data_IF_733758909976
#
_entry.id   IF_733758909976
#
_cell.length_a   1.000
_cell.length_b   1.000
_cell.length_c   1.000
_cell.angle_alpha   90.00
_cell.angle_beta   90.00
_cell.angle_gamma   90.00
#
_symmetry.space_group_name_H-M   'P 1'
#
loop_
_entity.id
_entity.type
_entity.pdbx_description
1 polymer ?
#
# COMPACT_ATOMS: atom_id res chain seq x y z
N UNK A 1 -4.27 10.77 7.17
CA UNK A 1 -3.45 9.85 5.52
C UNK A 1 -4.92 10.34 4.66
N UNK A 2 -6.15 10.16 5.12
CA UNK A 2 -7.54 10.36 4.16
C UNK A 2 -7.53 12.41 4.37
N UNK A 3 -7.42 13.10 5.12
CA UNK A 3 -7.00 14.49 5.03
C UNK A 3 -5.78 14.71 4.13
N UNK A 4 -4.74 13.91 4.39
CA UNK A 4 -3.44 14.22 3.15
C UNK A 4 -3.71 14.24 2.00
N UNK A 5 -4.75 13.24 1.60
CA UNK A 5 -4.96 12.65 0.38
C UNK A 5 -6.21 14.26 -0.58
N UNK A 6 -7.34 14.78 0.84
CA UNK A 6 -8.04 15.54 0.25
C UNK A 6 -7.16 16.89 0.34
N UNK A 7 -6.17 17.49 1.24
CA UNK A 7 -5.19 18.61 1.18
C UNK A 7 -4.40 18.50 -0.67
N UNK A 8 -4.53 16.93 -0.63
CA UNK A 8 -3.24 17.34 -2.01
C UNK A 8 -4.00 17.72 -3.22
N UNK A 9 -5.77 17.47 -3.12
CA UNK A 9 -6.69 17.37 -4.25
C UNK A 9 -6.94 18.54 -4.29
N UNK A 10 -7.04 19.23 -3.04
CA UNK A 10 -7.42 20.71 -3.46
C UNK A 10 -6.60 21.74 -3.62
N UNK A 11 -5.05 21.42 -3.88
CA UNK A 11 -4.12 21.77 -4.54
C UNK A 11 -4.32 21.48 -6.14
N UNK A 12 -4.75 20.90 -6.38
CA UNK A 12 -4.60 20.40 -7.78
C UNK A 12 -5.30 20.93 -8.81
N UNK A 13 -4.64 21.93 -9.58
CA UNK A 13 -5.49 22.34 -10.32
C UNK A 13 -4.29 22.99 -11.48
N UNK A 14 -4.51 22.36 -12.82
CA UNK A 14 -3.33 22.82 -13.62
C UNK A 14 -3.11 20.98 -14.11
N UNK A 15 -2.16 21.33 -14.94
CA UNK A 15 -1.39 19.97 -14.96
C UNK A 15 -0.18 19.44 -14.36
N UNK A 16 0.61 20.93 -13.98
CA UNK A 16 2.05 20.34 -13.37
C UNK A 16 1.05 19.94 -11.67
N UNK A 17 0.06 20.17 -11.46
CA UNK A 17 -0.29 20.37 -10.19
C UNK A 17 -1.18 19.23 -9.47
N UNK A 18 -1.51 18.46 -11.05
CA UNK A 18 -2.39 16.96 -11.26
C UNK A 18 -1.25 16.06 -10.81
N UNK A 19 0.19 16.31 -11.86
CA UNK A 19 1.61 15.46 -11.74
C UNK A 19 1.41 15.29 -10.83
N UNK A 20 1.99 16.55 -9.56
CA UNK A 20 2.60 16.54 -8.64
C UNK A 20 2.00 15.54 -7.36
N UNK A 21 0.26 15.89 -7.87
CA UNK A 21 -0.67 14.79 -6.39
C UNK A 21 -0.37 13.46 -7.13
N UNK A 22 0.13 12.93 -8.08
CA UNK A 22 -0.11 11.89 -8.48
C UNK A 22 1.26 11.34 -7.97
N UNK A 23 2.75 11.79 -8.16
CA UNK A 23 3.81 11.48 -7.54
C UNK A 23 3.55 11.67 -5.99
N UNK A 24 3.08 12.73 -5.50
CA UNK A 24 2.99 12.90 -3.86
C UNK A 24 2.07 11.33 -3.32
N UNK A 25 1.15 10.77 -3.95
CA UNK A 25 0.47 9.97 -3.36
C UNK A 25 1.08 8.58 -3.80
N UNK A 26 1.94 8.22 -4.94
CA UNK A 26 2.82 7.05 -4.81
C UNK A 26 3.94 7.10 -4.16
N UNK A 27 4.37 8.50 -3.77
CA UNK A 27 5.11 8.26 -2.73
C UNK A 27 4.89 8.42 -1.27
N UNK A 28 3.44 8.75 -0.82
CA UNK A 28 3.19 8.35 0.15
C UNK A 28 2.88 7.11 0.62
N UNK A 29 2.25 6.53 -0.61
CA UNK A 29 1.86 5.09 -1.04
C UNK A 29 2.73 3.93 -0.30
N UNK A 30 4.14 3.85 -1.30
CA UNK A 30 5.45 3.80 -0.63
C UNK A 30 5.94 4.14 0.66
N UNK A 31 5.90 5.13 1.39
CA UNK A 31 6.03 5.28 2.93
C UNK A 31 5.22 4.92 3.70
N UNK A 32 4.19 4.14 3.04
CA UNK A 32 2.93 3.53 4.27
C UNK A 32 3.35 1.71 4.34
N UNK A 33 3.86 1.65 2.96
CA UNK A 33 4.80 0.02 2.68
C UNK A 33 5.74 0.26 3.62
N UNK A 34 6.53 1.28 3.36
CA UNK A 34 7.66 0.98 4.53
C UNK A 34 7.17 0.66 5.43
N UNK A 35 6.33 1.32 6.63
CA UNK A 35 6.11 1.66 7.77
C UNK A 35 5.34 -0.22 7.91
N UNK A 36 4.59 -0.64 6.91
CA UNK A 36 4.25 -1.41 7.06
C UNK A 36 5.01 -2.92 7.55
N UNK A 37 6.34 -2.87 6.60
CA UNK A 37 7.36 -3.58 6.10
C UNK A 37 8.19 -3.32 7.39
N UNK A 38 8.54 -2.39 8.23
CA UNK A 38 8.96 -2.48 9.34
C UNK A 38 8.12 -2.59 10.41
N UNK A 39 6.92 -3.03 10.36
CA UNK A 39 6.38 -3.56 11.63
C UNK A 39 6.35 -4.73 12.16
N UNK A 40 6.11 -5.27 10.45
CA UNK A 40 6.09 -6.72 10.65
C UNK A 40 7.65 -7.14 10.79
N UNK A 41 8.76 -6.73 10.86
CA UNK A 41 10.28 -7.12 11.06
C UNK A 41 10.17 -6.80 12.59
N UNK A 42 9.39 -5.85 12.68
CA UNK A 42 9.18 -5.35 14.40
C UNK A 42 8.58 -6.88 14.98
N UNK A 43 7.12 -7.02 14.73
CA UNK A 43 6.29 -8.03 15.38
C UNK A 43 6.95 -9.24 15.30
N UNK A 44 8.16 -9.81 14.10
CA UNK A 44 8.78 -10.85 14.14
C UNK A 44 9.45 -11.27 15.25
N UNK A 45 10.27 -10.02 15.61
CA UNK A 45 11.71 -10.09 16.66
C UNK A 45 10.99 -10.25 17.80
N UNK A 46 9.63 -9.14 18.38
CA UNK A 46 8.63 -9.48 19.40
C UNK A 46 8.31 -10.93 19.92
N UNK A 47 7.55 -11.17 18.80
CA UNK A 47 6.68 -13.01 18.72
C UNK A 47 8.17 -13.62 19.15
N UNK A 48 9.75 -13.64 18.76
CA UNK A 48 10.66 -14.43 18.61
C UNK A 48 11.29 -14.33 20.64
N UNK A 49 11.12 -13.31 20.75
CA UNK A 49 11.23 -13.08 22.52
C UNK A 49 10.71 -13.05 23.30
N UNK A 50 9.07 -13.70 22.79
CA UNK A 50 7.78 -13.65 23.56
C UNK A 50 7.26 -11.74 24.17
N UNK A 51 7.88 -11.11 23.52
CA UNK A 51 7.52 -10.07 24.30
C UNK A 51 5.73 -9.78 24.14
N UNK A 52 5.24 -9.94 24.26
CA UNK A 52 3.15 -10.24 24.01
C UNK A 52 3.34 -8.92 23.84
N UNK A 53 3.46 -7.89 24.40
CA UNK A 53 2.77 -6.39 24.44
C UNK A 53 3.06 -6.03 23.76
N UNK A 54 4.66 -5.70 23.39
CA UNK A 54 5.27 -5.45 22.45
C UNK A 54 4.83 -5.32 20.81
N UNK A 55 5.15 -7.21 20.76
CA UNK A 55 4.34 -7.39 19.27
C UNK A 55 2.89 -6.95 19.38
N UNK A 56 1.41 -6.66 20.26
CA UNK A 56 0.54 -6.19 20.27
C UNK A 56 0.61 -5.55 19.28
N UNK A 57 1.55 -4.19 19.78
CA UNK A 57 1.37 -3.02 19.49
C UNK A 57 2.01 -2.81 17.68
N UNK A 58 2.83 -3.73 17.58
CA UNK A 58 3.72 -3.90 16.15
C UNK A 58 2.35 -4.47 15.43
N UNK A 59 1.80 -5.60 15.64
CA UNK A 59 0.97 -5.86 15.12
C UNK A 59 -0.78 -4.96 14.72
N UNK A 60 -0.97 -4.22 15.46
CA UNK A 60 -2.05 -3.57 15.84
C UNK A 60 -1.50 -1.97 14.81
N UNK A 61 -0.17 -1.73 14.68
CA UNK A 61 -0.05 -0.69 13.66
C UNK A 61 0.02 -1.18 12.62
N UNK A 62 0.58 -2.24 12.24
CA UNK A 62 0.70 -2.95 10.58
C UNK A 62 -1.08 -2.91 10.32
N UNK A 63 -1.36 -3.64 11.24
CA UNK A 63 -3.10 -3.33 10.78
C UNK A 63 -3.54 -2.17 10.23
N UNK A 64 -3.49 -1.09 10.71
CA UNK A 64 -4.09 0.37 10.85
C UNK A 64 -3.35 0.21 9.41
N UNK A 65 -2.21 0.25 9.14
CA UNK A 65 -1.11 0.78 7.83
C UNK A 65 -2.08 0.27 6.97
N UNK A 66 -2.15 -1.20 6.72
CA UNK A 66 -3.38 -1.97 5.92
C UNK A 66 -4.42 -1.39 5.41
N UNK A 67 -5.58 -0.55 6.39
CA UNK A 67 -6.66 -0.77 6.61
C UNK A 67 -6.37 1.37 5.50
N UNK A 68 -5.29 1.77 6.14
CA UNK A 68 -5.02 2.73 5.39
C UNK A 68 -4.56 3.00 4.18
N UNK A 69 -3.55 1.67 3.25
CA UNK A 69 -3.95 1.41 1.91
C UNK A 69 -4.92 1.06 0.90
N UNK A 70 -5.65 0.43 2.22
CA UNK A 70 -6.80 -0.02 1.30
C UNK A 70 -7.74 1.64 1.47
N UNK A 71 -8.11 1.87 2.29
CA UNK A 71 -9.06 3.44 1.96
C UNK A 71 -8.40 4.21 1.12
N UNK A 72 -7.18 3.71 0.41
CA UNK A 72 -6.57 4.68 -0.41
C UNK A 72 -6.92 4.35 -1.84
N UNK A 73 -7.51 3.68 -1.67
CA UNK A 73 -7.84 2.84 -3.36
C UNK A 73 -9.21 3.76 -3.75
N UNK A 74 -8.93 3.91 -5.12
CA UNK A 74 -9.99 4.31 -6.20
C UNK A 74 -10.80 3.07 -6.74
N UNK A 75 -11.64 2.32 -5.96
CA UNK A 75 -12.25 1.11 -6.46
C UNK A 75 -12.95 2.12 -7.88
N UNK A 76 -13.72 2.66 -7.61
CA UNK A 76 -14.48 3.28 -9.46
C UNK A 76 -13.72 3.24 -10.33
N UNK A 77 -12.09 4.19 -10.00
CA UNK A 77 -11.29 4.24 -11.30
C UNK A 77 -10.35 3.02 -11.52
N UNK A 78 -9.98 2.46 -10.57
CA UNK A 78 -9.21 1.38 -10.28
C UNK A 78 -9.79 -0.12 -10.94
N UNK A 79 -10.95 -0.01 -11.25
CA UNK A 79 -11.58 -0.93 -11.41
C UNK A 79 -11.09 -1.89 -10.93
N UNK A 80 -10.80 -3.86 -11.71
CA UNK A 80 -10.78 -4.87 -10.75
C UNK A 80 -9.70 -4.71 -10.04
N UNK A 81 -8.66 -4.28 -10.73
CA UNK A 81 -7.29 -4.36 -9.54
C UNK A 81 -7.34 -3.86 -8.43
N UNK A 82 -8.36 -2.61 -8.46
CA UNK A 82 -8.15 -1.57 -6.96
C UNK A 82 -9.20 -2.90 -5.85
N UNK A 83 -10.29 -3.24 -6.91
CA UNK A 83 -10.85 -4.66 -6.28
C UNK A 83 -10.38 -5.36 -5.95
N UNK A 84 -9.65 -5.86 -6.59
CA UNK A 84 -8.57 -7.30 -6.04
C UNK A 84 -7.79 -6.99 -5.24
N UNK A 85 -6.96 -5.74 -4.99
CA UNK A 85 -5.97 -5.18 -4.13
C UNK A 85 -7.00 -4.83 -2.75
N UNK A 86 -8.14 -4.49 -2.85
CA UNK A 86 -9.03 -4.17 -1.66
C UNK A 86 -9.20 -5.33 -1.16
N UNK A 87 -9.34 -6.77 -2.25
CA UNK A 87 -9.95 -7.82 -1.10
C UNK A 87 -8.60 -8.60 -0.39
N UNK A 88 -6.92 -8.15 -1.40
CA UNK A 88 -5.90 -8.89 -0.63
C UNK A 88 -5.88 -7.80 0.44
N UNK A 89 -6.05 -6.84 0.55
CA UNK A 89 -5.56 -6.21 2.25
C UNK A 89 -6.50 -6.76 3.19
N UNK A 90 -7.88 -6.88 3.03
CA UNK A 90 -8.34 -7.88 4.03
C UNK A 90 -8.09 -8.75 4.39
N UNK A 91 -7.32 -9.84 3.43
CA UNK A 91 -7.08 -11.15 3.32
C UNK A 91 -5.83 -10.68 4.65
N UNK A 92 -4.81 -9.76 4.46
CA UNK A 92 -3.88 -9.16 5.28
C UNK A 92 -4.34 -9.05 6.48
N UNK A 93 -5.06 -8.61 6.26
CA UNK A 93 -5.93 -7.73 7.67
C UNK A 93 -6.05 -9.11 8.63
N UNK A 94 -7.05 -9.63 8.38
CA UNK A 94 -7.28 -10.91 9.03
C UNK A 94 -6.00 -11.95 9.26
N UNK A 95 -5.20 -11.76 8.27
CA UNK A 95 -3.79 -13.24 8.74
C UNK A 95 -3.07 -12.39 10.44
N UNK A 96 -3.29 -11.22 9.84
CA UNK A 96 -2.31 -10.48 10.79
C UNK A 96 -3.52 -10.70 12.15
N UNK A 97 -4.38 -10.64 12.13
CA UNK A 97 -5.37 -10.82 12.94
C UNK A 97 -4.84 -12.60 14.11
N UNK A 98 -4.57 -13.25 13.06
CA UNK A 98 -4.28 -14.68 13.60
C UNK A 98 -3.29 -14.78 13.78
N UNK A 99 -1.86 -14.14 13.30
CA UNK A 99 -0.59 -14.17 14.04
C UNK A 99 -0.74 -14.15 15.16
N UNK A 100 -1.38 -12.56 15.25
CA UNK A 100 -1.39 -11.99 16.90
C UNK A 100 -1.94 -13.17 17.71
N UNK A 101 -2.97 -14.15 17.50
CA UNK A 101 -3.99 -14.54 18.42
C UNK A 101 -2.73 -15.51 18.34
N UNK A 102 -2.08 -16.34 17.55
CA UNK A 102 -1.31 -17.69 17.15
C UNK A 102 0.33 -18.07 17.69
N UNK A 103 0.74 -16.10 17.46
CA UNK A 103 1.97 -16.53 17.07
C UNK A 103 2.74 -16.91 16.25
N UNK A 104 1.74 -17.34 15.17
CA UNK A 104 2.20 -18.24 13.83
C UNK A 104 3.24 -16.75 12.92
N UNK A 105 4.78 -17.74 13.31
CA UNK A 105 5.97 -17.15 12.56
C UNK A 105 5.46 -16.79 10.61
N UNK A 106 5.17 -18.75 10.27
CA UNK A 106 5.25 -18.67 8.83
C UNK A 106 3.77 -18.07 8.42
N UNK A 107 2.85 -17.79 9.22
CA UNK A 107 1.83 -16.91 8.75
C UNK A 107 2.30 -15.68 8.41
N UNK A 108 3.25 -15.07 9.36
CA UNK A 108 4.13 -13.18 9.18
C UNK A 108 4.60 -13.50 8.39
N UNK A 109 5.67 -14.35 8.01
CA UNK A 109 6.36 -14.49 6.53
C UNK A 109 5.73 -14.87 5.45
N UNK A 110 4.37 -15.29 5.25
CA UNK A 110 3.76 -14.96 4.18
C UNK A 110 3.18 -13.49 3.82
N UNK A 111 3.01 -12.62 5.17
CA UNK A 111 2.18 -11.62 4.88
C UNK A 111 3.54 -10.77 4.31
N UNK A 112 4.94 -10.90 5.22
CA UNK A 112 5.94 -9.94 4.58
C UNK A 112 6.07 -10.10 3.60
N UNK A 113 5.82 -11.52 2.50
CA UNK A 113 6.54 -11.69 1.36
C UNK A 113 5.27 -10.90 0.53
N UNK A 114 4.05 -11.17 0.78
CA UNK A 114 2.79 -10.67 -0.19
C UNK A 114 3.62 -9.29 -0.13
N UNK A 115 3.24 -8.58 1.51
CA UNK A 115 3.17 -7.07 1.45
C UNK A 115 4.66 -6.64 0.73
N UNK A 116 5.96 -7.07 0.78
CA UNK A 116 7.11 -6.72 -0.49
C UNK A 116 6.85 -7.02 -1.56
N UNK A 117 6.01 -7.63 -2.02
CA UNK A 117 5.95 -7.75 -3.59
C UNK A 117 4.81 -7.09 -3.75
N UNK A 118 3.83 -6.32 -3.18
CA UNK A 118 2.86 -5.36 -3.79
C UNK A 118 3.44 -3.99 -3.84
N UNK A 119 4.98 -3.79 -2.61
CA UNK A 119 5.01 -2.84 -2.67
C UNK A 119 6.32 -2.51 -3.66
N UNK A 120 7.06 -3.47 -4.12
CA UNK A 120 7.71 -3.53 -5.36
C UNK A 120 7.16 -2.91 -6.62
N UNK A 121 5.81 -3.61 -6.77
CA UNK A 121 4.88 -3.30 -7.80
C UNK A 121 4.65 -1.89 -7.61
N UNK A 122 4.41 -1.42 -6.62
CA UNK A 122 4.32 0.18 -6.25
C UNK A 122 5.02 0.89 -6.71
N UNK A 123 6.65 0.53 -6.47
CA UNK A 123 7.93 1.18 -6.83
C UNK A 123 7.61 1.05 -8.60
N UNK A 124 7.24 0.63 -9.13
CA UNK A 124 7.61 0.42 -10.52
C UNK A 124 6.44 1.38 -11.36
N UNK A 125 5.54 1.81 -10.09
CA UNK A 125 4.22 2.69 -10.77
C UNK A 125 4.69 3.80 -11.46
N UNK A 126 5.24 4.65 -11.35
CA UNK A 126 5.76 5.70 -11.98
C UNK A 126 6.54 5.33 -13.28
N UNK A 127 7.05 4.32 -13.26
CA UNK A 127 7.79 3.83 -14.79
C UNK A 127 6.82 3.52 -15.70
N UNK A 128 5.77 2.92 -15.10
CA UNK A 128 4.33 2.19 -15.55
C UNK A 128 3.11 3.25 -15.93
N UNK A 129 3.47 4.68 -15.56
CA UNK A 129 2.41 5.78 -15.09
C UNK A 129 2.39 6.17 -16.79
N UNK A 130 1.86 6.56 -17.45
CA UNK A 130 2.13 7.62 -18.96
C UNK A 130 2.38 8.48 -18.66
N UNK A 131 3.96 9.00 -19.54
CA UNK A 131 4.79 10.19 -18.79
C UNK A 131 3.87 11.34 -18.74
N UNK A 132 4.03 11.22 -20.02
CA UNK A 132 3.17 12.52 -20.58
C UNK A 132 1.72 12.17 -21.05
N UNK A 133 1.28 12.63 -20.66
CA UNK A 133 -0.42 12.20 -20.73
C UNK A 133 -0.23 11.91 -22.04
N UNK A 134 -0.37 11.30 -22.62
CA UNK A 134 -0.50 10.60 -23.82
C UNK A 134 -0.94 10.89 -24.43
N UNK A 135 -0.86 11.76 -25.42
CA UNK A 135 -2.36 12.23 -26.64
C UNK A 135 -2.83 11.02 -26.58
N UNK A 136 -4.31 11.70 -26.21
CA UNK A 136 -4.80 10.41 -27.10
C UNK A 136 -4.93 9.95 -27.96
N UNK A 137 -5.05 8.50 -28.45
CA UNK A 137 -3.87 7.96 -29.77
C UNK A 137 -3.14 7.60 -29.80
N UNK A 138 -2.58 8.23 -28.56
CA UNK A 138 -1.27 7.73 -29.07
C UNK A 138 -1.57 6.24 -28.56
N UNK A 139 -1.15 5.50 -28.88
CA UNK A 139 -1.49 4.47 -28.33
C UNK A 139 -1.12 3.83 -27.58
N UNK A 140 -0.86 4.03 -26.93
CA UNK A 140 -0.31 3.89 -26.36
C UNK A 140 -0.10 2.60 -26.58
N UNK A 141 -0.36 2.91 -27.08
CA UNK A 141 -0.08 2.01 -27.40
C UNK A 141 0.54 1.84 -27.44
N UNK A 142 0.83 1.99 -27.74
CA UNK A 142 1.63 2.07 -27.35
C UNK A 142 2.14 2.00 -27.54
N UNK A 143 1.99 1.61 -26.61
CA UNK A 143 2.55 1.91 -25.79
C UNK A 143 2.09 1.25 -24.87
N UNK A 144 1.88 1.32 -25.02
CA UNK A 144 1.33 0.63 -24.33
C UNK A 144 1.88 0.19 -24.39
N UNK A 145 1.47 -0.17 -24.69
CA UNK A 145 0.91 -0.21 -24.24
C UNK A 145 1.18 -1.07 -24.37
#
# INVERSE_FOLDING_TARGET
MRLHFKAMESYGEGNNASQAMVADKVELIQMLFDGLLDSLVTARGHIQRGSIEDKNKSLVRAGRIVIGLQGALDLEKGGDLARNLHELYSYVTRRLVYVNAHNDLAVLEEVQTLMGDIRQAWRDVPNLLPKSTPAPGVPMSAAMH
#
